data_IF_693293351096
#
_entry.id   IF_693293351096
#
_cell.length_a   1.000
_cell.length_b   1.000
_cell.length_c   1.000
_cell.angle_alpha   90.00
_cell.angle_beta   90.00
_cell.angle_gamma   90.00
#
_symmetry.space_group_name_H-M   'P 1'
#
loop_
_entity.id
_entity.type
_entity.pdbx_description
1 polymer ?
#
# COMPACT_ATOMS: atom_id res chain seq x y z
N UNK A 1 6.59 7.87 1.68
CA UNK A 1 5.79 6.94 2.47
C UNK A 1 7.39 6.28 3.25
N UNK A 2 7.11 5.77 4.72
CA UNK A 2 7.88 5.47 5.40
C UNK A 2 7.55 4.17 6.17
N UNK A 3 8.36 3.30 7.13
CA UNK A 3 7.76 2.58 8.09
C UNK A 3 6.79 3.41 8.92
N UNK A 4 5.65 3.06 9.72
CA UNK A 4 4.66 3.63 10.92
C UNK A 4 3.74 4.98 9.47
N UNK A 5 3.92 4.97 8.78
CA UNK A 5 2.98 6.15 7.71
C UNK A 5 1.76 4.89 7.91
N UNK A 6 0.33 5.77 7.84
CA UNK A 6 -1.16 5.13 7.79
C UNK A 6 -0.86 4.85 6.14
N UNK A 7 -1.13 4.00 5.30
CA UNK A 7 -1.98 4.00 3.93
C UNK A 7 -3.54 3.48 3.72
N UNK A 8 -3.42 4.10 2.86
CA UNK A 8 -4.97 2.80 1.99
C UNK A 8 -4.64 2.72 0.67
N UNK A 9 -5.28 1.61 0.01
CA UNK A 9 -5.06 1.04 -0.98
C UNK A 9 -6.12 2.40 -2.32
N UNK A 10 -5.26 2.37 -3.11
CA UNK A 10 -5.87 3.35 -4.24
C UNK A 10 -7.35 2.77 -4.79
N UNK A 11 -7.85 3.12 -5.09
CA UNK A 11 -9.47 2.82 -6.09
C UNK A 11 -8.89 2.22 -6.89
N UNK A 12 -9.06 0.84 -7.79
CA UNK A 12 -9.12 0.28 -8.98
C UNK A 12 -9.42 1.75 -10.15
N UNK A 13 -8.51 1.51 -10.91
CA UNK A 13 -8.30 2.49 -12.37
C UNK A 13 -8.38 1.55 -13.57
N UNK A 14 -8.72 2.06 -14.93
CA UNK A 14 -8.60 1.57 -15.81
C UNK A 14 -6.70 0.99 -16.16
N UNK A 15 -6.31 1.98 -15.91
CA UNK A 15 -4.98 1.84 -16.00
C UNK A 15 -3.99 0.78 -14.86
N UNK A 16 -4.41 0.68 -13.70
CA UNK A 16 -4.62 -0.44 -12.97
C UNK A 16 -5.72 -1.21 -12.67
N UNK A 17 -6.07 -2.78 -13.83
CA UNK A 17 -6.86 -3.28 -13.69
C UNK A 17 -6.68 -4.50 -12.35
N UNK A 18 -5.43 -4.27 -11.51
CA UNK A 18 -4.72 -4.98 -10.16
C UNK A 18 -6.22 -5.19 -9.22
N UNK A 19 -6.81 -6.54 -9.54
CA UNK A 19 -7.23 -7.20 -8.62
C UNK A 19 -8.42 -6.38 -7.52
N UNK A 20 -9.53 -6.86 -7.52
CA UNK A 20 -10.33 -6.12 -6.22
C UNK A 20 -10.03 -6.66 -5.25
N UNK A 21 -9.13 -6.18 -4.13
CA UNK A 21 -8.64 -6.37 -3.14
C UNK A 21 -10.13 -6.01 -2.45
N UNK A 22 -10.85 -7.40 -1.26
CA UNK A 22 -12.15 -6.94 -0.95
C UNK A 22 -12.21 -5.80 0.47
N UNK A 23 -10.48 -5.32 0.40
CA UNK A 23 -10.35 -4.69 1.82
C UNK A 23 -10.20 -3.05 1.15
N UNK A 24 -10.19 -3.16 -0.01
CA UNK A 24 -9.36 -1.71 -0.28
C UNK A 24 -9.56 -0.33 -0.15
N UNK A 25 -10.73 -0.17 0.44
CA UNK A 25 -11.21 1.19 1.59
C UNK A 25 -10.39 0.97 3.26
N UNK A 26 -9.70 -0.47 3.05
CA UNK A 26 -8.95 -0.38 4.78
C UNK A 26 -7.96 0.47 5.02
N UNK A 27 -7.80 1.10 6.06
CA UNK A 27 -6.01 1.73 6.61
C UNK A 27 -5.57 0.84 7.01
N UNK A 28 -4.60 0.51 6.44
CA UNK A 28 -3.14 0.06 7.20
C UNK A 28 -1.90 0.94 7.91
N UNK A 29 -1.20 0.42 8.25
CA UNK A 29 0.15 0.91 9.13
C UNK A 29 1.67 0.34 7.91
N UNK A 30 2.22 1.10 7.28
CA UNK A 30 3.56 0.73 6.59
C UNK A 30 4.31 -0.14 8.01
N UNK A 31 4.66 -1.66 7.90
CA UNK A 31 5.58 -2.33 8.92
C UNK A 31 7.20 -2.38 8.26
N UNK A 32 7.15 -2.72 6.88
CA UNK A 32 8.28 -2.90 6.38
C UNK A 32 8.68 -2.35 4.70
N UNK A 33 9.73 -2.10 4.09
CA UNK A 33 9.87 -1.95 3.39
C UNK A 33 10.78 -2.40 2.58
N UNK A 34 11.00 -2.63 0.74
CA UNK A 34 12.17 -2.94 -0.15
C UNK A 34 12.08 -2.63 -1.40
N UNK A 35 13.53 -1.40 -1.58
CA UNK A 35 13.02 -1.09 -2.67
C UNK A 35 13.65 -2.23 -3.92
N UNK A 36 13.47 -2.29 -5.14
CA UNK A 36 13.01 -3.22 -6.18
C UNK A 36 14.44 -2.60 -7.19
N UNK A 37 14.77 -3.83 -7.72
CA UNK A 37 16.05 -3.54 -9.00
C UNK A 37 15.79 -2.55 -9.83
N UNK A 38 14.08 -1.91 -9.91
CA UNK A 38 13.69 -0.92 -10.70
C UNK A 38 13.56 0.47 -10.09
N UNK A 39 14.57 0.38 -8.63
CA UNK A 39 14.38 1.64 -7.89
C UNK A 39 12.70 2.22 -7.29
N UNK A 40 11.97 1.24 -7.16
CA UNK A 40 10.61 1.34 -6.93
C UNK A 40 10.20 0.57 -5.09
N UNK A 41 9.77 1.20 -4.41
CA UNK A 41 9.29 0.15 -3.45
C UNK A 41 8.26 -0.57 -3.26
N UNK A 42 8.63 -1.81 -3.19
CA UNK A 42 7.23 -2.86 -2.01
C UNK A 42 7.14 -2.57 -0.56
N UNK A 43 5.90 -1.84 -0.47
CA UNK A 43 5.51 -1.91 1.06
C UNK A 43 5.28 -2.96 1.87
N UNK A 44 5.76 -3.45 2.95
CA UNK A 44 4.83 -4.84 3.53
C UNK A 44 3.42 -3.23 4.49
N UNK A 45 2.77 -3.75 4.55
CA UNK A 45 1.39 -2.90 4.99
C UNK A 45 0.53 -3.78 6.03
N UNK A 46 0.75 -3.76 7.18
CA UNK A 46 -0.51 -4.13 7.93
C UNK A 46 -1.68 -3.86 8.20
N UNK A 47 -2.73 -4.69 7.77
CA UNK A 47 -4.00 -4.53 7.72
C UNK A 47 -4.55 -5.30 8.94
N UNK A 48 -6.52 -5.22 9.85
CA UNK A 48 -6.84 -5.72 11.12
C UNK A 48 -6.75 -7.51 10.36
N UNK A 49 -6.76 -7.53 9.36
CA UNK A 49 -6.84 -8.79 8.42
C UNK A 49 -5.54 -9.76 8.32
N UNK A 50 -4.41 -9.03 8.31
CA UNK A 50 -3.18 -9.88 7.99
C UNK A 50 -2.29 -8.58 7.45
N UNK A 51 -0.92 -9.24 6.78
CA UNK A 51 0.18 -8.21 6.37
C UNK A 51 0.19 -8.46 4.89
N UNK A 52 -0.22 -7.40 3.99
CA UNK A 52 0.33 -8.07 2.38
C UNK A 52 1.69 -6.69 1.69
N UNK A 53 2.21 -7.38 0.88
CA UNK A 53 3.29 -6.45 0.12
C UNK A 53 2.40 -6.02 -1.47
N UNK A 54 2.78 -4.35 -1.15
CA UNK A 54 2.00 -3.95 -1.85
C UNK A 54 3.01 -2.73 -2.55
N UNK A 55 2.92 -2.15 -3.90
CA UNK A 55 3.55 -1.35 -5.00
C UNK A 55 3.35 0.12 -4.23
N UNK A 56 3.96 0.79 -4.08
CA UNK A 56 4.00 2.53 -3.74
C UNK A 56 2.86 2.84 -4.44
N UNK A 57 2.75 2.63 -5.59
CA UNK A 57 1.87 3.14 -7.20
C UNK A 57 0.62 3.39 -6.90
N UNK A 58 0.10 2.11 -5.95
CA UNK A 58 -1.25 1.27 -5.17
C UNK A 58 -1.54 1.90 -4.12
N UNK A 59 -0.57 2.57 -3.33
CA UNK A 59 -0.86 3.20 -1.85
C UNK A 59 -1.48 4.84 -1.96
N UNK A 60 -2.09 5.11 -1.20
CA UNK A 60 -2.44 6.52 -0.82
C UNK A 60 -2.00 6.72 0.73
N UNK A 61 -1.26 7.74 1.41
CA UNK A 61 -1.06 8.07 2.55
C UNK A 61 -2.25 8.76 3.23
N UNK A 62 -2.85 8.55 4.19
CA UNK A 62 -4.06 8.97 5.25
C UNK A 62 -3.81 10.29 5.53
N UNK A 63 -2.69 10.58 6.12
CA UNK A 63 -2.56 12.24 6.36
C UNK A 63 -1.21 12.21 6.62
N UNK A 64 -0.96 13.59 5.40
CA UNK A 64 0.57 14.31 6.21
C UNK A 64 0.40 14.83 7.06
N UNK A 65 0.72 15.08 8.62
CA UNK A 65 0.77 15.48 9.79
C UNK A 65 1.74 16.72 9.70
#
# INVERSE_FOLDING_TARGET
MKVGDLVKLKPPSDKHPMRKWPWADEVGIIIDLIEDETGFYDYQVAFSHGSEWVKDLLLELVCEA
#
